data_IF_054641517580
#
_entry.id   IF_054641517580
#
_cell.length_a   1.000
_cell.length_b   1.000
_cell.length_c   1.000
_cell.angle_alpha   90.00
_cell.angle_beta   90.00
_cell.angle_gamma   90.00
#
_symmetry.space_group_name_H-M   'P 1'
#
loop_
_entity.id
_entity.type
_entity.pdbx_description
1 polymer ?
#
# COMPACT_ATOMS: atom_id res chain seq x y z
N UNK A 1 -19.48 27.57 39.75
CA UNK A 1 -20.28 26.56 38.70
C UNK A 1 -19.02 25.82 38.59
N UNK A 2 -19.38 24.77 39.23
CA UNK A 2 -18.22 23.35 39.62
C UNK A 2 -18.08 22.72 38.74
N UNK A 3 -18.22 22.85 36.76
CA UNK A 3 -18.11 21.75 35.98
C UNK A 3 -17.05 21.15 35.91
N UNK A 4 -17.80 19.45 36.86
CA UNK A 4 -16.72 18.33 36.83
C UNK A 4 -16.92 18.07 35.23
N UNK A 5 -16.03 17.77 34.54
CA UNK A 5 -15.89 17.24 33.01
C UNK A 5 -15.73 16.01 33.45
N UNK A 6 -16.95 15.20 32.70
CA UNK A 6 -16.69 13.80 32.93
C UNK A 6 -15.52 12.91 31.86
N UNK A 7 -15.16 11.81 31.87
CA UNK A 7 -14.26 11.23 31.30
C UNK A 7 -15.14 11.33 29.88
N UNK A 8 -14.38 11.64 28.89
CA UNK A 8 -15.01 11.63 27.43
C UNK A 8 -15.37 9.90 26.92
N UNK A 9 -16.90 9.81 27.60
CA UNK A 9 -17.41 8.92 26.77
C UNK A 9 -17.17 8.63 25.34
N UNK A 10 -17.29 8.27 24.45
CA UNK A 10 -16.70 7.91 22.92
C UNK A 10 -15.97 9.35 22.20
N UNK A 11 -14.61 9.29 23.21
CA UNK A 11 -13.26 9.49 22.42
C UNK A 11 -13.05 8.66 21.33
N UNK A 12 -12.86 8.98 20.14
CA UNK A 12 -12.57 8.16 19.05
C UNK A 12 -10.51 8.37 19.29
N UNK A 13 -9.90 7.84 19.67
CA UNK A 13 -8.59 7.43 19.84
C UNK A 13 -7.98 8.28 18.18
N UNK A 14 -6.58 8.88 18.13
CA UNK A 14 -6.66 9.11 17.04
C UNK A 14 -5.73 7.41 16.72
N UNK A 15 -5.90 6.27 15.30
CA UNK A 15 -5.38 5.63 14.69
C UNK A 15 -4.58 5.82 13.99
N UNK A 16 -3.73 4.62 13.79
CA UNK A 16 -2.53 4.72 12.57
C UNK A 16 -3.66 4.84 11.46
N UNK A 17 -3.17 6.00 9.99
CA UNK A 17 -4.05 5.99 9.04
C UNK A 17 -3.86 4.97 8.62
N UNK A 18 -5.05 4.60 7.93
CA UNK A 18 -5.52 3.23 6.93
C UNK A 18 -6.19 4.22 5.52
N UNK A 19 -5.53 3.79 4.56
CA UNK A 19 -6.00 4.40 3.59
C UNK A 19 -7.49 4.37 3.00
N UNK A 20 -8.20 4.66 3.82
CA UNK A 20 -10.02 4.78 3.39
C UNK A 20 -10.43 5.46 3.16
N UNK A 21 -9.84 6.31 3.02
CA UNK A 21 -10.33 7.88 2.56
C UNK A 21 -11.11 8.77 3.77
N UNK A 22 -10.58 8.47 5.13
CA UNK A 22 -10.88 8.78 6.04
C UNK A 22 -9.35 9.00 7.44
N UNK A 23 -9.92 10.31 7.67
CA UNK A 23 -8.97 10.80 9.19
C UNK A 23 -8.97 9.69 9.84
N UNK A 24 -8.01 9.09 9.96
CA UNK A 24 -8.23 8.03 11.42
C UNK A 24 -7.46 7.98 12.22
N UNK A 25 -6.48 9.15 12.65
CA UNK A 25 -5.73 9.72 13.54
C UNK A 25 -6.18 10.99 14.04
N UNK A 26 -7.32 11.79 13.28
CA UNK A 26 -7.72 12.78 13.62
C UNK A 26 -6.78 14.54 13.78
N UNK A 27 -6.12 14.07 12.67
CA UNK A 27 -5.21 15.23 13.14
C UNK A 27 -5.32 16.19 11.61
N UNK A 28 -6.34 16.31 11.34
CA UNK A 28 -7.21 17.05 10.43
C UNK A 28 -6.58 16.89 8.66
N UNK A 29 -5.90 15.56 8.15
CA UNK A 29 -5.22 15.55 6.99
C UNK A 29 -6.19 14.16 6.68
N UNK A 30 -6.29 13.78 5.63
CA UNK A 30 -7.04 12.50 5.50
C UNK A 30 -5.87 11.45 3.96
N UNK A 31 -5.74 10.38 4.68
CA UNK A 31 -4.80 9.33 4.35
C UNK A 31 -2.97 9.84 3.81
N UNK A 32 -2.77 11.12 5.19
CA UNK A 32 -1.26 11.75 5.07
C UNK A 32 -0.23 10.14 5.18
N UNK A 33 -0.32 9.58 5.36
CA UNK A 33 0.84 7.96 5.70
C UNK A 33 0.56 6.75 4.60
N UNK A 34 0.03 7.67 3.37
CA UNK A 34 -0.46 6.52 2.19
C UNK A 34 0.48 6.40 1.28
N UNK A 35 1.39 5.69 0.55
CA UNK A 35 2.52 5.56 -0.53
C UNK A 35 1.28 5.52 -1.53
N UNK A 36 0.13 4.81 -1.35
CA UNK A 36 -1.13 4.57 -2.75
C UNK A 36 -2.36 4.31 -2.22
N UNK A 37 -3.60 4.68 -2.80
CA UNK A 37 -4.96 4.84 -2.79
C UNK A 37 -5.46 3.20 -2.94
N UNK A 38 -6.58 2.84 -2.61
CA UNK A 38 -6.83 0.95 -2.96
C UNK A 38 -7.14 1.02 -4.07
N UNK A 39 -7.72 2.28 -4.92
CA UNK A 39 -7.53 1.81 -6.03
C UNK A 39 -6.69 1.71 -6.94
N UNK A 40 -5.73 2.23 -6.41
CA UNK A 40 -4.41 2.42 -7.71
C UNK A 40 -3.68 1.11 -7.77
N UNK A 41 -3.33 0.81 -8.90
CA UNK A 41 -2.18 -0.22 -9.61
C UNK A 41 -1.54 0.14 -9.93
N UNK A 42 -0.29 -0.47 -10.19
CA UNK A 42 1.26 -0.21 -10.83
C UNK A 42 1.73 -1.59 -11.54
N UNK A 43 2.26 -0.90 -12.77
CA UNK A 43 3.09 -2.19 -13.04
C UNK A 43 4.22 -2.47 -12.62
N UNK A 44 4.98 -3.62 -12.15
CA UNK A 44 5.84 -4.31 -11.16
C UNK A 44 6.72 -5.20 -12.18
N UNK A 45 8.03 -5.38 -12.06
CA UNK A 45 8.74 -6.35 -12.23
C UNK A 45 9.63 -5.88 -13.79
N UNK A 46 9.97 -7.05 -14.33
CA UNK A 46 10.81 -6.26 -15.69
C UNK A 46 10.24 -6.96 -17.04
N UNK A 47 10.55 -6.24 -18.22
CA UNK A 47 9.73 -6.93 -19.67
C UNK A 47 10.95 -6.83 -20.72
N UNK A 48 12.02 -7.08 -20.17
CA UNK A 48 13.36 -7.47 -20.78
C UNK A 48 13.40 -8.94 -20.88
N UNK A 49 13.73 -9.19 -21.95
CA UNK A 49 13.67 -10.78 -22.30
C UNK A 49 12.16 -11.50 -22.49
N UNK A 50 12.64 -12.87 -21.35
CA UNK A 50 11.15 -13.62 -21.43
C UNK A 50 10.79 -13.10 -20.00
N UNK A 51 11.21 -12.33 -19.11
CA UNK A 51 10.47 -11.22 -18.08
C UNK A 51 9.40 -11.08 -18.45
N UNK A 52 8.29 -11.29 -17.71
CA UNK A 52 6.60 -10.89 -17.58
C UNK A 52 6.02 -9.74 -16.59
N UNK A 53 5.78 -8.54 -17.12
CA UNK A 53 5.87 -7.11 -16.25
C UNK A 53 4.53 -7.51 -15.47
N UNK A 54 4.63 -7.95 -14.52
CA UNK A 54 2.88 -7.50 -13.33
C UNK A 54 2.52 -6.71 -13.34
N UNK A 55 1.63 -6.82 -12.62
CA UNK A 55 0.78 -5.33 -11.53
C UNK A 55 0.73 -5.78 -9.84
N UNK A 56 1.08 -4.41 -9.28
CA UNK A 56 1.08 -4.88 -7.81
C UNK A 56 -0.38 -3.90 -7.70
N UNK A 57 -1.20 -4.15 -6.71
CA UNK A 57 -2.27 -3.60 -6.42
C UNK A 57 -2.08 -2.93 -5.09
N UNK A 58 -2.48 -1.84 -5.00
CA UNK A 58 -2.11 -1.39 -3.36
C UNK A 58 -3.28 -1.67 -2.54
N UNK A 59 -3.09 -2.06 -1.39
CA UNK A 59 -3.93 -2.36 0.06
C UNK A 59 -2.96 -1.76 1.31
N UNK A 60 -3.93 -1.26 1.80
CA UNK A 60 -4.24 -0.91 3.33
C UNK A 60 -2.92 -0.03 3.20
N UNK A 61 -2.57 1.20 1.95
CA UNK A 61 -1.69 2.42 2.15
C UNK A 61 -0.27 1.66 1.46
N UNK A 62 -0.28 0.43 0.78
CA UNK A 62 1.18 0.18 0.46
C UNK A 62 0.90 -0.84 -0.65
N UNK A 63 1.65 -0.93 -1.79
CA UNK A 63 1.71 -2.22 -2.77
C UNK A 63 1.80 -3.29 -2.71
N UNK A 64 0.65 -4.14 -2.47
CA UNK A 64 1.32 -5.69 -2.23
C UNK A 64 2.45 -6.16 -3.20
N UNK A 65 2.32 -7.51 -3.20
CA UNK A 65 2.99 -8.32 -4.17
C UNK A 65 2.96 -8.02 -5.45
N UNK A 66 4.09 -8.13 -6.49
CA UNK A 66 4.17 -8.17 -7.97
C UNK A 66 2.89 -9.45 -8.48
N UNK A 67 2.08 -9.21 -8.61
CA UNK A 67 0.72 -10.48 -9.32
C UNK A 67 1.31 -10.34 -10.98
N UNK A 68 0.84 -11.41 -11.27
CA UNK A 68 1.38 -11.82 -12.91
C UNK A 68 2.93 -11.22 -13.51
N UNK A 69 4.12 -11.28 -12.69
CA UNK A 69 5.22 -11.35 -13.25
C UNK A 69 5.74 -12.27 -13.31
N UNK A 70 6.52 -12.20 -13.99
CA UNK A 70 7.81 -13.97 -14.08
C UNK A 70 9.05 -13.34 -13.58
N UNK A 71 9.66 -13.48 -12.64
CA UNK A 71 10.61 -12.65 -12.19
C UNK A 71 11.58 -13.19 -13.02
N UNK A 72 12.61 -12.81 -12.89
CA UNK A 72 13.84 -12.88 -13.94
C UNK A 72 14.63 -14.53 -13.14
N UNK A 73 14.40 -15.76 -13.46
CA UNK A 73 14.70 -16.99 -13.16
C UNK A 73 16.21 -16.63 -12.97
N UNK A 74 16.82 -16.91 -11.84
CA UNK A 74 18.86 -17.39 -11.98
C UNK A 74 19.25 -17.70 -12.83
N UNK A 75 20.45 -17.04 -13.90
CA UNK A 75 21.05 -17.69 -14.76
C UNK A 75 21.17 -18.73 -14.91
N UNK A 76 20.18 -19.49 -16.09
CA UNK A 76 21.01 -20.74 -16.01
C UNK A 76 21.58 -20.43 -17.71
N UNK A 77 22.72 -21.16 -17.96
CA UNK A 77 23.29 -20.67 -19.19
C UNK A 77 22.20 -21.45 -20.21
N UNK A 78 20.88 -21.49 -20.27
CA UNK A 78 20.25 -22.29 -21.49
C UNK A 78 20.14 -21.32 -22.83
N UNK A 79 21.20 -20.18 -23.19
CA UNK A 79 20.88 -19.15 -23.64
C UNK A 79 19.85 -18.18 -24.30
N UNK A 80 18.55 -18.06 -22.96
CA UNK A 80 17.71 -17.11 -23.39
C UNK A 80 18.26 -15.98 -22.52
N UNK A 81 17.47 -14.73 -22.84
CA UNK A 81 17.75 -13.45 -22.41
C UNK A 81 17.07 -13.28 -20.91
N UNK A 82 17.34 -14.27 -19.82
CA UNK A 82 16.21 -14.04 -18.70
C UNK A 82 16.90 -13.32 -17.54
N UNK A 83 17.90 -12.16 -17.75
CA UNK A 83 18.13 -11.08 -17.08
C UNK A 83 17.75 -9.95 -17.69
#
# INVERSE_FOLDING_TARGET
>A
MNGKWGACEGAITPQAEICDGKDNNCDGAIDEVCECQPTDTRACGSAVGECVQGQQKCKNGSFGPCIGSIAPQSETCDGKDND
#
